data_IF_001836772330
#
_entry.id   IF_001836772330
#
_cell.length_a   1.000
_cell.length_b   1.000
_cell.length_c   1.000
_cell.angle_alpha   90.00
_cell.angle_beta   90.00
_cell.angle_gamma   90.00
#
_symmetry.space_group_name_H-M   'P 1'
#
loop_
_entity.id
_entity.type
_entity.pdbx_description
1 polymer ?
#
# COMPACT_ATOMS: atom_id res chain seq x y z
N UNK A 1 9.10 -0.74 19.23
CA UNK A 1 8.94 -1.22 18.36
C UNK A 1 8.67 -0.59 17.15
N UNK A 2 9.41 0.28 15.76
CA UNK A 2 8.85 1.50 15.25
C UNK A 2 7.47 0.98 14.14
N UNK A 3 6.37 2.06 14.58
CA UNK A 3 5.15 0.99 13.37
C UNK A 3 5.03 0.84 12.46
N UNK A 4 6.05 1.56 11.04
CA UNK A 4 6.38 1.51 9.63
C UNK A 4 7.09 -0.18 9.39
N UNK A 5 7.53 -0.99 10.27
CA UNK A 5 8.14 -2.00 10.74
C UNK A 5 7.46 -3.45 10.89
N UNK A 6 6.27 -3.06 11.74
CA UNK A 6 5.16 -3.68 12.00
C UNK A 6 4.36 -4.72 10.95
N UNK A 7 4.73 -5.74 10.45
CA UNK A 7 3.95 -6.31 9.67
C UNK A 7 2.34 -6.38 9.90
N UNK A 8 2.17 -6.37 11.38
CA UNK A 8 0.60 -6.72 11.73
C UNK A 8 -0.04 -5.59 11.43
N UNK A 9 0.63 -4.32 12.01
CA UNK A 9 -0.05 -2.93 11.53
C UNK A 9 -0.20 -2.39 10.31
N UNK A 10 0.78 -3.09 9.64
CA UNK A 10 0.42 -2.17 8.20
C UNK A 10 -0.23 -3.25 7.07
N UNK A 11 -0.50 -4.55 7.75
CA UNK A 11 -1.38 -5.46 6.90
C UNK A 11 -2.83 -4.97 7.55
N UNK A 12 -2.73 -4.72 8.95
CA UNK A 12 -4.27 -3.79 9.71
C UNK A 12 -4.59 -3.11 8.63
N UNK A 13 -3.41 -1.47 8.80
CA UNK A 13 -3.85 -0.47 7.72
C UNK A 13 -4.07 -0.87 6.32
N UNK A 14 -3.55 -2.34 5.33
CA UNK A 14 -3.93 -2.28 4.10
C UNK A 14 -5.48 -2.93 4.41
N UNK A 15 -5.86 -3.28 5.12
CA UNK A 15 -7.37 -4.10 5.00
C UNK A 15 -8.20 -2.74 5.41
N UNK A 16 -8.03 -2.31 6.74
CA UNK A 16 -8.79 -0.88 6.66
C UNK A 16 -8.50 0.22 6.20
N UNK A 17 -7.75 0.95 6.22
CA UNK A 17 -7.88 2.01 5.64
C UNK A 17 -7.29 2.44 4.23
N UNK A 18 -6.30 1.45 3.72
CA UNK A 18 -5.70 1.11 2.32
C UNK A 18 -7.14 0.39 1.40
N UNK A 19 -8.02 0.05 2.26
CA UNK A 19 -9.74 -0.33 1.23
C UNK A 19 -10.72 0.01 1.60
N UNK A 20 -10.67 1.39 2.33
CA UNK A 20 -12.07 1.57 2.86
C UNK A 20 -12.13 2.97 1.67
N UNK A 21 -13.17 3.51 1.54
CA UNK A 21 -14.69 3.04 1.96
C UNK A 21 -14.90 1.43 0.51
N UNK A 22 -15.19 0.19 1.58
CA UNK A 22 -15.17 -0.96 1.03
C UNK A 22 -16.57 -0.99 -0.06
N UNK A 23 -17.45 -0.45 -0.23
CA UNK A 23 -18.91 -0.17 -0.84
C UNK A 23 -18.62 1.26 -1.14
N UNK A 24 -19.20 1.13 -3.23
CA UNK A 24 -19.44 -0.11 -3.57
C UNK A 24 -17.97 -0.97 -4.00
N UNK A 25 -17.15 -0.44 -4.43
CA UNK A 25 -15.60 -1.04 -4.21
C UNK A 25 -14.24 -0.06 -3.12
N UNK A 26 -13.86 -0.74 -2.88
CA UNK A 26 -12.20 -0.06 -2.59
C UNK A 26 -11.86 1.28 -3.15
N UNK A 27 -11.66 2.36 -2.37
CA UNK A 27 -11.61 3.92 -3.21
C UNK A 27 -10.07 4.06 -3.64
N UNK A 28 -8.98 3.09 -3.13
CA UNK A 28 -8.03 2.65 -3.90
C UNK A 28 -8.18 1.76 -5.59
N UNK A 29 -8.94 1.52 -5.58
CA UNK A 29 -9.20 0.55 -7.11
C UNK A 29 -10.26 1.34 -7.70
N UNK A 30 -10.90 2.09 -7.29
CA UNK A 30 -11.62 3.15 -8.26
C UNK A 30 -10.39 4.22 -8.88
N UNK A 31 -10.05 4.71 -8.11
CA UNK A 31 -8.90 5.38 -8.38
C UNK A 31 -7.68 5.14 -9.71
N UNK A 32 -7.21 4.13 -8.97
CA UNK A 32 -6.26 3.20 -9.74
C UNK A 32 -6.79 2.97 -11.37
N UNK A 33 -8.28 2.85 -11.18
CA UNK A 33 -9.03 2.69 -12.60
C UNK A 33 -9.06 3.90 -13.29
N UNK A 34 -9.46 5.15 -12.41
CA UNK A 34 -9.55 6.47 -13.03
C UNK A 34 -8.17 6.68 -13.63
N UNK A 35 -7.13 6.82 -12.87
CA UNK A 35 -5.37 6.76 -13.21
C UNK A 35 -5.51 5.97 -14.76
N UNK A 36 -5.52 4.33 -14.93
CA UNK A 36 -5.48 4.15 -15.75
C UNK A 36 -6.22 4.38 -17.31
N UNK A 37 -7.15 4.99 -17.37
CA UNK A 37 -8.30 5.53 -17.79
C UNK A 37 -7.82 7.04 -18.06
N UNK A 38 -6.53 7.61 -17.77
CA UNK A 38 -5.57 8.97 -17.79
C UNK A 38 -5.93 10.44 -17.09
N UNK A 39 -6.94 9.83 -15.91
CA UNK A 39 -7.20 10.67 -14.91
C UNK A 39 -7.68 11.77 -15.18
N UNK A 40 -8.26 12.28 -16.23
CA UNK A 40 -9.62 13.06 -16.97
C UNK A 40 -10.04 13.60 -15.97
N UNK A 41 -9.75 14.87 -15.10
CA UNK A 41 -10.50 15.78 -14.71
C UNK A 41 -10.17 15.33 -12.83
N UNK A 42 -9.31 14.53 -13.14
CA UNK A 42 -8.95 14.42 -11.42
C UNK A 42 -8.14 15.78 -10.37
N UNK A 43 -9.04 15.92 -9.37
CA UNK A 43 -8.29 16.86 -9.19
C UNK A 43 -7.36 16.32 -8.14
N UNK A 44 -6.80 17.82 -7.22
CA UNK A 44 -5.63 17.68 -6.18
C UNK A 44 -5.91 16.55 -4.89
N UNK A 45 -7.54 16.82 -4.18
CA UNK A 45 -7.99 15.87 -3.18
C UNK A 45 -8.06 14.66 -3.88
N UNK A 46 -8.56 13.86 -5.17
CA UNK A 46 -8.59 12.99 -5.75
C UNK A 46 -7.21 12.20 -5.65
N UNK A 47 -5.92 12.76 -5.96
CA UNK A 47 -4.80 12.80 -5.43
C UNK A 47 -4.28 12.38 -4.58
N UNK A 48 -4.37 12.95 -3.40
CA UNK A 48 -4.31 13.16 -1.87
C UNK A 48 -5.22 11.77 -1.45
N UNK A 49 -6.66 11.75 -2.35
CA UNK A 49 -7.14 10.16 -1.74
C UNK A 49 -6.28 9.10 -2.58
N UNK A 50 -5.79 9.14 -3.70
CA UNK A 50 -4.94 8.05 -3.94
C UNK A 50 -4.12 7.72 -3.29
N UNK A 51 -3.17 8.95 -2.68
CA UNK A 51 -2.31 8.67 -1.93
C UNK A 51 -2.09 7.46 -0.60
N UNK A 52 -3.08 8.44 0.23
CA UNK A 52 -3.75 8.33 1.11
C UNK A 52 -3.80 6.76 1.27
N UNK A 53 -5.18 5.80 0.67
CA UNK A 53 -5.30 4.88 0.82
C UNK A 53 -4.36 4.04 0.21
N UNK A 54 -3.30 4.61 -0.77
CA UNK A 54 -2.04 3.82 -1.55
C UNK A 54 -1.06 3.68 -0.29
N UNK A 55 -0.79 4.44 0.65
CA UNK A 55 0.23 4.41 1.44
C UNK A 55 0.43 3.26 2.27
N UNK A 56 -0.72 2.78 2.93
CA UNK A 56 -0.56 1.46 3.37
C UNK A 56 0.40 0.07 2.22
N UNK A 57 -0.49 0.31 1.53
CA UNK A 57 0.04 -0.48 0.02
C UNK A 57 1.60 -0.39 -0.16
N UNK A 58 2.26 0.57 -0.35
CA UNK A 58 3.22 0.83 -0.69
C UNK A 58 4.45 0.25 0.74
N UNK A 59 3.81 0.65 2.06
CA UNK A 59 4.77 -0.11 2.82
C UNK A 59 4.63 -1.17 3.15
N UNK A 60 3.89 -1.90 2.58
CA UNK A 60 3.87 -3.52 2.79
C UNK A 60 4.57 -3.84 1.58
N UNK A 61 4.83 -3.52 0.44
CA UNK A 61 5.98 -3.44 -0.78
C UNK A 61 6.72 -3.03 -0.31
N UNK A 62 6.96 -2.35 0.73
CA UNK A 62 8.58 -2.11 1.14
C UNK A 62 8.91 -3.09 1.87
N UNK A 63 8.20 -3.95 2.71
CA UNK A 63 8.42 -4.66 3.53
C UNK A 63 9.25 -6.11 3.04
N UNK A 64 8.11 -6.27 1.81
CA UNK A 64 7.70 -7.81 1.13
C UNK A 64 9.39 -7.38 0.61
N UNK A 65 9.71 -6.62 -0.43
CA UNK A 65 10.98 -6.31 -0.89
C UNK A 65 12.06 -6.45 -0.01
N UNK A 66 12.25 -6.03 0.86
CA UNK A 66 12.95 -5.87 1.59
C UNK A 66 13.48 -7.50 2.59
N UNK A 67 12.02 -7.91 2.99
CA UNK A 67 11.87 -9.62 3.33
C UNK A 67 12.83 -9.94 2.02
N UNK A 68 12.32 -10.08 0.76
CA UNK A 68 12.95 -11.01 -0.03
C UNK A 68 14.13 -10.61 -0.09
N UNK A 69 14.65 -9.38 -0.36
CA UNK A 69 16.11 -9.02 -1.07
C UNK A 69 16.78 -9.67 0.47
N UNK A 70 16.60 -10.01 1.88
CA UNK A 70 17.12 -10.15 2.57
C UNK A 70 16.96 -11.68 2.57
N UNK A 71 16.14 -12.14 2.14
CA UNK A 71 15.93 -13.95 1.46
C UNK A 71 16.67 -14.39 0.51
N UNK A 72 16.78 -13.86 -0.51
CA UNK A 72 17.29 -14.09 -1.45
C UNK A 72 18.93 -13.47 -1.82
N UNK A 73 19.35 -12.69 -1.19
CA UNK A 73 20.87 -12.39 -1.88
C UNK A 73 21.29 -12.36 -0.43
N UNK A 74 20.64 -12.19 0.46
CA UNK A 74 21.50 -12.40 2.17
C UNK A 74 21.13 -13.85 2.19
N UNK A 75 22.27 -14.68 2.28
CA UNK A 75 22.16 -16.11 2.80
C UNK A 75 22.12 -15.55 4.14
N UNK A 76 21.06 -16.63 4.98
CA UNK A 76 20.95 -16.55 6.54
C UNK A 76 21.86 -16.68 6.89
N UNK A 77 22.19 -15.78 8.10
CA UNK A 77 23.41 -15.69 8.59
C UNK A 77 23.36 -16.56 9.45
N UNK A 78 23.61 -18.02 9.77
CA UNK A 78 22.93 -18.79 10.72
C UNK A 78 23.03 -18.43 12.18
N UNK A 79 22.09 -18.64 12.78
CA UNK A 79 22.19 -18.01 13.53
C UNK A 79 22.77 -19.21 14.92
#
# INVERSE_FOLDING_TARGET
>A
MKFWNNWQVIALACVTLGLAPFFPEPHIWGKLKWIAGGANGMQAIDWFDTLFHGLPWLLLLRLMCLKGYNTLIRKPEKQ
#
